data_IF_677140831945
#
_entry.id   IF_677140831945
#
_cell.length_a   1.000
_cell.length_b   1.000
_cell.length_c   1.000
_cell.angle_alpha   90.00
_cell.angle_beta   90.00
_cell.angle_gamma   90.00
#
_symmetry.space_group_name_H-M   'P 1'
#
loop_
_entity.id
_entity.type
_entity.pdbx_description
1 polymer ?
#
# COMPACT_ATOMS: atom_id res chain seq x y z
N UNK A 1 -0.49 14.48 5.37
CA UNK A 1 -1.18 14.21 4.74
C UNK A 1 -0.70 12.73 3.58
N UNK A 2 -0.97 12.36 3.10
CA UNK A 2 -0.72 11.30 2.50
C UNK A 2 -1.18 10.99 1.18
N UNK A 3 -0.24 11.57 0.11
CA UNK A 3 -0.19 11.09 -1.62
C UNK A 3 -0.62 9.37 -1.61
N UNK A 4 -2.06 9.38 -2.59
CA UNK A 4 -2.69 8.33 -2.30
C UNK A 4 -2.69 8.24 -4.27
N UNK A 5 -1.98 7.63 -5.01
CA UNK A 5 -2.00 7.19 -6.39
C UNK A 5 -3.06 5.64 -6.34
N UNK A 6 -4.43 6.43 -6.75
CA UNK A 6 -5.60 5.08 -6.95
C UNK A 6 -5.50 4.76 -8.39
N UNK A 7 -5.49 3.39 -8.60
CA UNK A 7 -5.21 2.66 -9.91
C UNK A 7 -6.84 1.72 -9.86
N UNK A 8 -8.21 2.23 -10.43
CA UNK A 8 -9.00 1.22 -10.38
C UNK A 8 -9.30 0.78 -11.53
N UNK A 9 -9.04 -0.88 -12.01
CA UNK A 9 -9.40 -1.82 -12.98
C UNK A 9 -10.27 -0.93 -13.95
N UNK A 10 -10.27 -1.03 -15.21
CA UNK A 10 -11.20 -0.67 -16.26
C UNK A 10 -12.63 -1.31 -16.40
N UNK A 11 -12.31 -2.83 -16.12
CA UNK A 11 -13.49 -3.41 -16.28
C UNK A 11 -14.24 -2.98 -15.10
N UNK A 12 -14.15 -2.26 -13.83
CA UNK A 12 -14.91 -2.03 -12.87
C UNK A 12 -15.71 -0.32 -12.90
N UNK A 13 -15.46 0.32 -14.56
CA UNK A 13 -15.52 1.73 -14.36
C UNK A 13 -17.31 1.22 -15.38
N UNK A 14 -18.64 1.60 -14.51
CA UNK A 14 -19.09 1.53 -14.52
C UNK A 14 -20.39 0.71 -14.23
N UNK A 15 -19.59 0.31 -12.74
CA UNK A 15 -20.39 0.50 -11.52
C UNK A 15 -20.75 1.37 -10.57
N UNK A 16 -21.50 1.60 -10.13
CA UNK A 16 -22.04 3.02 -9.48
C UNK A 16 -20.70 3.23 -8.26
N UNK A 17 -19.69 2.27 -7.83
CA UNK A 17 -19.49 2.18 -6.38
C UNK A 17 -18.21 2.02 -6.31
N UNK A 18 -17.10 1.78 -7.41
CA UNK A 18 -15.69 1.70 -6.60
C UNK A 18 -14.79 2.77 -6.46
N UNK A 19 -14.96 4.14 -7.03
CA UNK A 19 -14.70 5.66 -6.50
C UNK A 19 -15.24 5.56 -5.35
N UNK A 20 -16.04 5.23 -4.92
CA UNK A 20 -16.81 6.00 -3.35
C UNK A 20 -16.00 4.67 -2.52
N UNK A 21 -16.81 3.82 -3.12
CA UNK A 21 -15.46 2.79 -1.86
C UNK A 21 -14.19 2.84 -1.45
N UNK A 22 -13.30 3.24 -2.60
CA UNK A 22 -11.81 4.01 -2.58
C UNK A 22 -11.93 5.10 -1.74
N UNK A 23 -12.66 5.84 -1.63
CA UNK A 23 -12.67 7.23 -1.01
C UNK A 23 -12.85 7.05 0.40
N UNK A 24 -13.85 5.64 0.77
CA UNK A 24 -14.69 5.43 1.60
C UNK A 24 -13.56 5.16 3.02
N UNK A 25 -12.75 3.97 2.70
CA UNK A 25 -11.50 3.56 2.33
C UNK A 25 -11.04 4.33 3.63
N UNK A 26 -10.58 5.22 2.43
CA UNK A 26 -9.25 6.43 3.24
C UNK A 26 -9.59 7.30 4.35
N UNK A 27 -11.04 7.24 4.34
CA UNK A 27 -12.08 8.04 5.20
C UNK A 27 -11.80 7.20 6.41
N UNK A 28 -12.27 6.07 6.40
CA UNK A 28 -11.89 4.54 7.86
C UNK A 28 -10.64 4.76 7.78
N UNK A 29 -9.47 4.63 7.40
CA UNK A 29 -8.43 4.67 7.88
C UNK A 29 -7.66 6.05 8.24
N UNK A 30 -8.45 6.98 7.80
CA UNK A 30 -8.46 8.27 8.58
C UNK A 30 -8.79 8.16 9.67
N UNK A 31 -9.83 7.73 10.00
CA UNK A 31 -10.37 7.88 11.28
C UNK A 31 -9.50 6.85 12.53
N UNK A 32 -8.89 5.78 12.13
CA UNK A 32 -8.05 4.85 12.70
C UNK A 32 -6.98 5.69 13.03
N UNK A 33 -6.09 6.04 11.81
CA UNK A 33 -4.65 6.37 11.56
C UNK A 33 -4.42 8.19 12.05
N UNK A 34 -5.44 8.56 12.16
CA UNK A 34 -5.59 10.35 12.27
C UNK A 34 -4.85 10.79 10.98
N UNK A 35 -4.76 10.31 10.06
CA UNK A 35 -3.96 11.26 8.83
C UNK A 35 -4.92 11.66 7.55
N UNK A 36 -4.70 12.28 7.19
CA UNK A 36 -5.59 12.85 5.64
C UNK A 36 -4.81 12.24 4.55
N UNK A 37 -5.89 11.87 3.49
CA UNK A 37 -5.11 11.88 2.28
C UNK A 37 -5.74 12.93 1.34
N UNK A 38 -4.73 12.42 0.06
CA UNK A 38 -4.90 13.10 -1.16
C UNK A 38 -4.95 12.30 -2.13
N UNK A 39 -6.26 11.30 -2.73
CA UNK A 39 -6.47 10.56 -3.76
C UNK A 39 -5.68 11.18 -5.22
N UNK A 40 -5.48 10.89 -5.78
CA UNK A 40 -5.08 10.86 -7.39
C UNK A 40 -5.87 9.52 -8.37
N UNK A 41 -6.93 9.93 -8.31
CA UNK A 41 -7.36 8.53 -9.49
C UNK A 41 -7.18 8.44 -11.13
N UNK A 42 -6.60 6.93 -11.26
CA UNK A 42 -6.10 6.36 -12.59
C UNK A 42 -7.21 5.24 -12.80
N UNK A 43 -6.90 5.43 -14.12
CA UNK A 43 -7.63 4.06 -14.88
C UNK A 43 -6.58 3.25 -15.20
N UNK A 44 -6.49 1.64 -14.53
CA UNK A 44 -5.58 0.91 -14.98
C UNK A 44 -6.79 0.37 -16.55
N UNK A 45 -5.69 0.63 -17.68
CA UNK A 45 -6.39 -0.32 -18.71
C UNK A 45 -6.65 -1.50 -18.86
N UNK A 46 -7.50 -2.17 -19.13
CA UNK A 46 -7.14 -3.73 -19.25
C UNK A 46 -7.85 -4.02 -20.61
N UNK A 47 -6.85 -3.51 -21.41
CA UNK A 47 -7.20 -3.61 -22.85
C UNK A 47 -6.24 -4.86 -23.61
N UNK A 48 -5.58 -5.63 -22.43
CA UNK A 48 -4.66 -6.55 -23.12
C UNK A 48 -4.22 -7.60 -22.07
N UNK A 49 -4.11 -8.54 -22.26
CA UNK A 49 -3.88 -9.78 -21.28
C UNK A 49 -2.47 -9.00 -20.67
N UNK A 50 -1.59 -8.39 -20.85
CA UNK A 50 -0.71 -8.10 -19.52
C UNK A 50 -1.16 -6.90 -18.83
N UNK A 51 -2.39 -6.25 -18.95
CA UNK A 51 -3.11 -5.39 -18.00
C UNK A 51 -4.28 -5.98 -17.35
N UNK A 52 -4.68 -6.94 -17.50
CA UNK A 52 -5.73 -7.60 -17.05
C UNK A 52 -5.43 -8.60 -16.10
N UNK A 53 -5.62 -8.44 -14.78
CA UNK A 53 -5.38 -9.46 -13.42
C UNK A 53 -6.36 -10.33 -13.29
N UNK A 54 -5.89 -11.65 -12.46
CA UNK A 54 -6.41 -13.01 -12.72
C UNK A 54 -5.87 -12.69 -10.76
N UNK A 55 -6.59 -13.62 -10.12
CA UNK A 55 -6.07 -13.98 -8.53
C UNK A 55 -4.55 -14.66 -8.26
N UNK A 56 -4.28 -15.93 -9.79
CA UNK A 56 -2.99 -16.37 -9.25
C UNK A 56 -1.77 -15.41 -10.11
N UNK A 57 -1.92 -13.79 -10.56
CA UNK A 57 -1.18 -13.27 -10.99
C UNK A 57 -0.68 -12.30 -9.52
N UNK A 58 -1.54 -12.48 -8.43
CA UNK A 58 -1.46 -11.87 -7.47
C UNK A 58 -0.46 -12.92 -6.27
N UNK A 59 0.68 -12.36 -6.28
CA UNK A 59 1.62 -13.55 -5.78
C UNK A 59 1.93 -13.22 -4.34
N UNK A 60 1.51 -13.74 -3.17
CA UNK A 60 1.73 -13.50 -2.16
C UNK A 60 2.99 -13.23 -1.70
N UNK A 61 3.87 -14.20 -1.88
CA UNK A 61 5.54 -13.96 -1.52
C UNK A 61 6.36 -14.32 -3.29
N UNK A 62 7.15 -13.98 -3.83
CA UNK A 62 7.49 -14.01 -4.90
C UNK A 62 7.34 -13.28 -6.40
N UNK A 63 7.25 -11.85 -6.55
CA UNK A 63 7.49 -10.77 -7.28
C UNK A 63 8.45 -11.02 -8.50
N UNK A 64 9.53 -11.96 -7.83
CA UNK A 64 10.45 -12.65 -8.83
C UNK A 64 10.43 -14.23 -9.54
N UNK A 65 9.26 -14.16 -9.39
CA UNK A 65 8.88 -15.25 -10.13
C UNK A 65 8.13 -15.20 -11.63
N UNK A 66 7.62 -16.63 -12.74
CA UNK A 66 6.89 -16.23 -13.47
C UNK A 66 5.73 -15.58 -13.29
N UNK A 67 4.94 -15.65 -12.12
CA UNK A 67 4.12 -15.74 -11.65
C UNK A 67 3.20 -13.84 -11.34
N UNK A 68 4.63 -13.41 -10.40
CA UNK A 68 4.99 -12.43 -9.94
C UNK A 68 5.08 -11.13 -10.90
N UNK A 69 5.74 -11.61 -12.12
CA UNK A 69 5.94 -10.75 -13.37
C UNK A 69 5.47 -9.83 -13.66
N UNK A 70 3.68 -10.05 -13.88
CA UNK A 70 3.19 -8.81 -14.32
C UNK A 70 2.90 -7.83 -13.26
N UNK A 71 2.86 -8.29 -12.19
CA UNK A 71 2.18 -7.68 -10.88
C UNK A 71 3.79 -6.58 -10.78
N UNK A 72 4.67 -6.88 -10.99
CA UNK A 72 5.97 -6.46 -10.70
C UNK A 72 6.33 -5.74 -11.77
N UNK A 73 5.92 -5.42 -12.95
CA UNK A 73 5.99 -4.85 -14.22
C UNK A 73 4.63 -3.70 -13.75
N UNK A 74 3.96 -4.08 -13.42
CA UNK A 74 2.97 -3.01 -12.92
C UNK A 74 3.50 -2.02 -11.69
N UNK A 75 3.79 -2.21 -10.89
CA UNK A 75 4.46 -2.10 -9.74
C UNK A 75 5.98 -1.00 -10.55
N UNK A 76 6.69 -1.36 -11.46
CA UNK A 76 8.19 -0.71 -11.98
C UNK A 76 6.82 0.80 -12.28
N UNK A 77 6.07 0.40 -13.50
CA UNK A 77 5.34 1.66 -13.99
C UNK A 77 5.20 2.75 -12.99
N UNK A 78 4.63 2.25 -11.26
CA UNK A 78 4.19 3.56 -11.04
C UNK A 78 5.86 4.28 -10.09
N UNK A 79 6.58 3.34 -9.90
CA UNK A 79 7.75 3.86 -9.47
C UNK A 79 8.42 5.56 -10.31
N UNK A 80 8.31 6.12 -9.27
CA UNK A 80 8.76 7.61 -9.78
C UNK A 80 7.10 8.89 -9.54
N UNK A 81 6.40 7.88 -9.34
CA UNK A 81 4.78 8.53 -9.40
C UNK A 81 4.82 10.05 -8.29
N UNK A 82 4.79 11.06 -8.33
CA UNK A 82 5.26 11.92 -7.41
C UNK A 82 4.13 12.38 -6.60
N UNK A 83 4.63 12.74 -5.53
CA UNK A 83 3.72 13.22 -4.43
C UNK A 83 2.80 14.03 -4.62
N UNK A 84 1.47 14.55 -4.41
CA UNK A 84 0.59 15.53 -4.32
C UNK A 84 1.49 16.79 -3.77
N UNK A 85 2.01 16.91 -3.53
CA UNK A 85 2.96 18.62 -3.06
C UNK A 85 3.50 18.99 -4.10
N UNK A 86 3.69 20.49 -4.21
CA UNK A 86 3.97 20.99 -5.23
C UNK A 86 5.52 21.02 -5.59
N UNK A 87 6.62 20.89 -3.93
CA UNK A 87 7.45 21.19 -4.25
C UNK A 87 8.80 19.37 -3.75
N UNK A 88 8.52 19.42 -5.34
CA UNK A 88 9.35 18.00 -5.41
C UNK A 88 11.01 18.20 -4.86
N UNK A 89 11.02 18.00 -3.79
CA UNK A 89 12.57 18.14 -3.12
C UNK A 89 13.76 17.22 -4.06
N UNK A 90 13.38 15.93 -4.15
CA UNK A 90 14.68 15.02 -4.55
C UNK A 90 13.57 14.37 -5.30
N UNK A 91 14.69 13.01 -6.33
CA UNK A 91 13.64 12.17 -6.49
C UNK A 91 12.98 10.90 -6.09
N UNK A 92 13.92 10.98 -4.41
CA UNK A 92 13.50 9.67 -3.34
C UNK A 92 12.11 10.19 -2.82
N UNK A 93 11.43 11.69 -3.29
CA UNK A 93 10.06 12.07 -2.78
C UNK A 93 8.55 11.26 -3.34
N UNK A 94 9.22 10.45 -4.38
CA UNK A 94 8.10 9.18 -4.76
C UNK A 94 7.89 8.16 -3.47
N UNK A 95 8.71 8.25 -3.05
CA UNK A 95 8.70 7.23 -1.87
C UNK A 95 7.65 7.38 -0.91
N UNK A 96 6.86 8.85 -0.67
CA UNK A 96 5.91 9.54 -0.46
C UNK A 96 4.66 9.38 -1.12
N UNK A 97 4.56 8.57 -2.06
CA UNK A 97 3.21 8.05 -2.48
C UNK A 97 2.92 7.01 -2.35
N UNK A 98 1.62 6.43 -2.04
CA UNK A 98 1.36 5.01 -1.87
C UNK A 98 0.40 4.58 -2.95
N UNK A 99 0.89 3.85 -3.62
CA UNK A 99 -0.28 3.33 -4.87
C UNK A 99 -0.85 2.39 -4.32
N UNK A 100 -2.55 2.68 -4.93
CA UNK A 100 -3.44 1.30 -4.29
C UNK A 100 -4.17 1.13 -5.60
N UNK A 101 -4.17 -0.09 -5.41
CA UNK A 101 -4.69 -1.21 -7.45
C UNK A 101 -6.17 -1.64 -6.52
N UNK A 102 -7.33 -1.22 -7.19
CA UNK A 102 -8.53 -2.13 -7.28
C UNK A 102 -8.34 -2.59 -8.43
N UNK A 103 -8.67 -3.84 -7.89
CA UNK A 103 -8.20 -4.62 -9.15
C UNK A 103 -9.89 -5.30 -9.38
N UNK A 104 -10.08 -6.05 -10.74
CA UNK A 104 -11.52 -7.06 -10.72
C UNK A 104 -10.83 -8.57 -10.33
N UNK A 105 -10.90 -8.72 -9.40
CA UNK A 105 -10.54 -10.06 -9.03
C UNK A 105 -11.23 -10.25 -7.56
N UNK A 106 -11.60 -11.58 -6.87
CA UNK A 106 -12.19 -11.91 -5.54
C UNK A 106 -11.60 -12.51 -5.10
N UNK A 107 -9.99 -12.74 -5.05
CA UNK A 107 -9.06 -13.25 -3.98
C UNK A 107 -7.78 -12.64 -4.23
N UNK A 108 -6.77 -12.77 -3.63
CA UNK A 108 -5.59 -12.88 -3.67
C UNK A 108 -4.67 -14.50 -4.09
N UNK A 109 -4.33 -14.90 -5.70
CA UNK A 109 -3.71 -16.31 -5.44
C UNK A 109 -5.06 -17.10 -5.15
N UNK A 110 -4.51 -18.39 -4.40
CA UNK A 110 -5.67 -19.37 -3.63
C UNK A 110 -5.75 -18.90 -2.62
N UNK A 111 -5.21 -17.77 -1.79
CA UNK A 111 -5.50 -17.57 -0.23
C UNK A 111 -6.88 -16.68 -0.42
N UNK A 112 -7.78 -16.58 1.08
CA UNK A 112 -9.15 -15.85 0.63
C UNK A 112 -8.73 -14.68 1.30
N UNK A 113 -7.33 -14.04 0.47
CA UNK A 113 -7.16 -12.55 1.26
C UNK A 113 -8.07 -11.57 0.28
N UNK A 114 -8.43 -10.12 0.74
CA UNK A 114 -9.19 -9.29 0.19
C UNK A 114 -8.02 -8.73 -0.19
N UNK A 115 -7.24 -8.26 0.61
CA UNK A 115 -6.16 -6.89 0.31
C UNK A 115 -4.56 -7.17 0.65
N UNK A 116 -3.54 -6.64 0.27
CA UNK A 116 -2.29 -7.49 0.39
C UNK A 116 -1.04 -5.67 0.65
N UNK A 117 -0.46 -6.13 0.96
CA UNK A 117 0.57 -4.90 1.05
C UNK A 117 1.98 -5.30 0.59
N UNK A 118 2.45 -4.76 -0.21
CA UNK A 118 3.70 -5.40 -0.97
C UNK A 118 4.64 -4.18 -0.58
N UNK A 119 6.48 -4.15 -0.45
CA UNK A 119 7.23 -3.25 -0.20
C UNK A 119 8.33 -3.47 -1.45
N UNK A 120 8.26 -3.12 -2.63
CA UNK A 120 9.17 -3.38 -3.51
C UNK A 120 10.23 -2.36 -3.65
N UNK A 121 11.03 -2.11 -4.05
CA UNK A 121 12.30 -1.35 -4.30
C UNK A 121 12.13 -0.38 -3.91
N UNK A 122 11.67 0.13 -2.17
CA UNK A 122 11.48 1.22 -1.19
C UNK A 122 9.74 1.40 -1.23
N UNK A 123 9.57 1.47 -2.22
CA UNK A 123 8.20 2.23 -2.52
C UNK A 123 7.38 0.67 -1.72
N UNK A 124 5.88 1.32 -1.45
CA UNK A 124 4.60 0.47 -1.10
C UNK A 124 3.48 0.34 -1.92
N UNK A 125 2.93 -0.53 -1.69
CA UNK A 125 1.47 -0.81 -2.90
C UNK A 125 0.69 -1.50 -2.27
N UNK A 126 -0.72 -1.29 -2.41
CA UNK A 126 -1.84 -1.97 -1.91
C UNK A 126 -2.19 -2.42 -2.69
N UNK A 127 -2.88 -3.78 -2.73
CA UNK A 127 -3.45 -4.39 -4.12
C UNK A 127 -4.99 -4.87 -3.18
N UNK A 128 -6.20 -4.52 -3.49
CA UNK A 128 -7.52 -4.11 -3.09
C UNK A 128 -8.07 -5.22 -4.12
N UNK A 129 -8.91 -6.15 -4.01
CA UNK A 129 -9.52 -7.04 -4.39
C UNK A 129 -10.91 -6.79 -4.22
N UNK A 130 -12.43 -7.07 -4.96
CA UNK A 130 -13.64 -7.08 -5.10
C UNK A 130 -14.17 -7.15 -4.15
N UNK A 131 -13.50 -8.11 -2.91
CA UNK A 131 -14.41 -8.20 -1.83
C UNK A 131 -14.74 -6.55 -0.51
N UNK A 132 -15.95 -7.11 -0.36
CA UNK A 132 -16.57 -5.52 0.25
C UNK A 132 -15.54 -5.78 2.08
N UNK A 133 -14.81 -4.86 2.31
CA UNK A 133 -14.91 -4.61 3.78
C UNK A 133 -13.98 -3.51 4.30
N UNK A 134 -14.80 -2.76 4.86
CA UNK A 134 -14.03 -0.87 5.38
C UNK A 134 -13.17 -1.59 6.22
N UNK A 135 -12.68 -2.29 6.78
CA UNK A 135 -11.82 -2.18 7.66
C UNK A 135 -9.70 -2.56 6.71
N UNK A 136 -10.23 -3.52 5.33
CA UNK A 136 -9.25 -3.93 4.78
C UNK A 136 -8.22 -2.82 4.13
N UNK A 137 -8.62 -1.69 3.51
CA UNK A 137 -7.63 -0.59 3.30
C UNK A 137 -7.05 -0.08 4.59
N UNK A 138 -7.51 -0.29 5.79
CA UNK A 138 -7.04 0.59 6.98
C UNK A 138 -5.64 -0.15 7.80
N UNK A 139 -5.98 -1.78 7.45
CA UNK A 139 -5.16 -2.65 7.56
C UNK A 139 -3.67 -2.70 7.54
N UNK A 140 -4.07 -2.39 5.97
CA UNK A 140 -3.20 -2.85 4.25
C UNK A 140 -2.25 -1.64 4.67
N UNK A 141 -2.93 -0.65 5.44
CA UNK A 141 -2.09 1.01 5.23
C UNK A 141 -1.29 1.15 6.46
N UNK A 142 -1.91 0.46 7.46
CA UNK A 142 -1.02 -0.25 8.43
C UNK A 142 0.35 -0.59 7.78
N UNK A 143 0.29 -1.75 7.47
CA UNK A 143 1.58 -2.35 7.09
C UNK A 143 2.70 -1.41 6.22
N UNK A 144 1.62 -0.21 5.02
CA UNK A 144 2.49 0.63 4.16
C UNK A 144 2.98 1.27 5.36
N UNK A 145 2.50 1.66 6.73
CA UNK A 145 3.43 3.13 7.00
C UNK A 145 4.57 2.26 7.63
N UNK A 146 4.15 0.60 7.92
CA UNK A 146 5.41 0.30 8.82
C UNK A 146 6.42 -0.25 8.19
N UNK A 147 6.18 -0.74 6.79
CA UNK A 147 7.36 -0.47 5.52
C UNK A 147 7.91 0.76 5.35
N UNK A 148 7.08 1.73 5.64
CA UNK A 148 7.84 3.12 5.21
C UNK A 148 8.68 3.64 6.66
N UNK A 149 8.45 2.83 7.50
CA UNK A 149 9.04 3.84 8.71
C UNK A 149 10.24 2.79 9.06
N UNK A 150 11.38 3.37 8.85
CA UNK A 150 12.92 2.60 8.83
C UNK A 150 12.98 1.80 10.29
N UNK A 151 12.70 2.57 11.15
CA UNK A 151 12.84 1.30 12.23
C UNK A 151 12.01 0.10 12.57
N UNK A 152 11.00 0.15 12.19
CA UNK A 152 10.10 -1.02 12.37
C UNK A 152 9.80 -2.05 11.28
N UNK A 153 10.62 -1.31 9.30
CA UNK A 153 10.94 -2.78 8.63
C UNK A 153 9.25 -3.43 8.82
N UNK A 154 9.05 -2.91 8.49
CA UNK A 154 7.20 -4.01 8.53
C UNK A 154 6.76 -4.68 9.47
N UNK A 155 7.20 -4.26 10.67
CA UNK A 155 6.95 -5.11 12.02
C UNK A 155 5.98 -4.12 12.87
N UNK A 156 4.59 -4.91 13.13
CA UNK A 156 4.35 -4.11 14.31
C UNK A 156 4.83 -3.35 15.37
N UNK A 157 4.85 -2.15 16.00
CA UNK A 157 6.05 -1.31 16.70
C UNK A 157 5.29 -2.52 18.23
N UNK A 158 4.42 -3.21 18.53
CA UNK A 158 4.34 -3.28 19.59
C UNK A 158 4.84 -5.35 19.93
N UNK A 159 3.99 -6.11 18.98
CA UNK A 159 4.43 -7.28 18.89
C UNK A 159 5.40 -7.60 18.07
N UNK A 160 6.19 -6.91 17.33
CA UNK A 160 7.46 -7.15 16.52
C UNK A 160 7.40 -7.75 15.43
N UNK A 161 6.06 -8.87 15.21
CA UNK A 161 5.89 -9.24 14.19
C UNK A 161 5.09 -8.61 12.77
N UNK A 162 4.73 -9.24 11.68
CA UNK A 162 4.07 -8.26 10.66
C UNK A 162 2.58 -8.33 11.22
N UNK A 163 2.04 -9.04 12.05
CA UNK A 163 0.68 -8.53 12.55
C UNK A 163 0.65 -8.50 14.02
N UNK A 164 -0.23 -7.88 14.93
CA UNK A 164 -0.55 -7.97 16.23
C UNK A 164 -1.56 -9.82 16.50
N UNK A 165 -1.10 -9.94 17.74
CA UNK A 165 -1.69 -10.82 18.31
C UNK A 165 -3.19 -10.31 18.49
N UNK A 166 -3.73 -9.49 19.27
CA UNK A 166 -4.80 -9.31 19.56
C UNK A 166 -6.48 -8.93 18.44
N UNK A 167 -7.03 -9.94 18.33
CA UNK A 167 -7.85 -10.18 17.41
C UNK A 167 -9.13 -9.21 17.56
N UNK A 168 -9.04 -8.03 18.02
CA UNK A 168 -9.34 -7.02 18.20
C UNK A 168 -9.17 -5.59 17.79
N UNK A 169 -7.59 -5.93 17.39
CA UNK A 169 -6.86 -5.26 17.34
C UNK A 169 -6.72 -5.10 15.30
N UNK A 170 -7.01 -3.73 14.92
CA UNK A 170 -6.52 -3.43 13.56
C UNK A 170 -5.52 -3.86 12.70
N UNK A 171 -4.90 -4.65 12.98
CA UNK A 171 -3.32 -5.05 12.86
C UNK A 171 -3.67 -6.27 13.09
N UNK A 172 -4.71 -6.95 14.01
CA UNK A 172 -4.52 -8.80 13.31
C UNK A 172 -4.76 -9.31 12.15
N UNK A 173 -3.65 -10.35 12.01
CA UNK A 173 -4.42 -11.06 10.65
C UNK A 173 -5.50 -11.71 9.99
N UNK A 174 -6.57 -11.79 10.93
CA UNK A 174 -7.63 -12.25 10.75
C UNK A 174 -8.80 -10.47 10.80
N UNK A 175 -8.52 -9.52 10.28
CA UNK A 175 -8.78 -8.69 10.55
C UNK A 175 -9.88 -8.67 10.07
N UNK A 176 -11.62 -8.13 11.14
CA UNK A 176 -12.64 -8.18 10.74
C UNK A 176 -12.97 -7.35 9.71
N UNK A 177 -14.00 -7.80 8.98
CA UNK A 177 -13.95 -6.82 7.68
C UNK A 177 -14.73 -5.53 8.19
N UNK A 178 -15.75 -5.72 9.07
CA UNK A 178 -16.67 -4.37 9.67
C UNK A 178 -16.44 -4.22 10.64
N UNK A 179 -17.23 -3.15 11.17
CA UNK A 179 -16.84 -3.09 13.25
C UNK A 179 -15.70 -2.17 13.78
N UNK A 180 -15.83 -1.27 14.50
CA UNK A 180 -14.60 -0.61 14.84
C UNK A 180 -13.66 -1.59 15.67
N UNK A 181 -12.13 -1.42 15.53
CA UNK A 181 -11.11 -2.07 15.79
C UNK A 181 -10.54 -0.89 16.61
N UNK A 182 -9.59 -1.84 17.45
CA UNK A 182 -8.21 -1.26 18.03
C UNK A 182 -7.52 -1.04 17.73
N UNK A 183 -6.56 0.48 17.73
CA UNK A 183 -5.10 0.72 17.72
C UNK A 183 -4.74 0.90 18.67
N UNK A 184 -3.66 0.70 19.24
CA UNK A 184 -3.19 1.39 20.40
C UNK A 184 -2.17 1.95 20.11
N UNK A 185 -1.75 3.10 21.17
CA UNK A 185 -1.13 4.42 20.76
C UNK A 185 0.15 4.13 20.33
N UNK A 186 0.96 3.52 20.41
CA UNK A 186 2.20 3.07 19.83
C UNK A 186 2.66 2.34 18.31
N UNK A 187 1.33 2.46 18.13
CA UNK A 187 0.55 1.90 16.71
C UNK A 187 0.36 3.03 16.09
N UNK A 188 -0.06 3.92 16.86
CA UNK A 188 -0.95 5.52 15.92
C UNK A 188 0.66 6.40 15.64
N UNK A 189 1.24 6.36 16.95
CA UNK A 189 2.71 6.80 16.95
C UNK A 189 3.75 6.64 15.70
N UNK A 190 3.52 5.54 15.45
CA UNK A 190 4.44 4.69 14.57
C UNK A 190 4.71 5.70 13.07
N UNK A 191 3.33 6.27 12.56
CA UNK A 191 2.96 7.02 11.26
C UNK A 191 3.96 8.16 11.26
N UNK A 192 4.14 8.52 12.51
CA UNK A 192 5.28 9.82 12.56
C UNK A 192 6.53 9.75 12.18
N UNK A 193 7.15 8.66 11.91
CA UNK A 193 8.48 7.94 11.31
C UNK A 193 8.31 7.56 10.16
N UNK A 194 7.03 7.08 9.37
CA UNK A 194 6.57 6.72 8.20
C UNK A 194 7.03 7.85 7.32
N UNK A 195 7.39 7.59 5.88
CA UNK A 195 7.85 8.35 4.81
C UNK A 195 6.58 8.69 4.19
N UNK A 196 5.48 8.10 4.64
CA UNK A 196 3.75 8.35 3.74
C UNK A 196 3.70 9.53 4.35
N UNK A 197 3.92 9.49 5.60
CA UNK A 197 3.14 10.92 6.58
C UNK A 197 3.95 11.57 6.90
N UNK A 198 5.56 11.56 6.95
CA UNK A 198 6.58 12.88 7.39
C UNK A 198 7.52 12.46 6.48
N UNK A 199 7.18 13.61 6.04
CA UNK A 199 8.35 14.38 4.90
C UNK A 199 9.30 14.57 5.16
N UNK A 200 10.03 14.70 6.22
CA UNK A 200 11.65 14.59 7.12
C UNK A 200 12.41 13.71 6.79
N UNK A 201 11.07 12.25 6.99
CA UNK A 201 11.78 10.98 7.15
C UNK A 201 12.87 10.69 6.22
N UNK A 202 12.41 11.04 4.62
CA UNK A 202 13.21 10.92 3.45
C UNK A 202 14.63 11.49 3.21
N UNK A 203 14.70 12.89 3.80
CA UNK A 203 15.84 13.81 3.52
C UNK A 203 16.18 13.88 5.11
N UNK A 204 15.94 13.88 6.36
CA UNK A 204 16.62 14.25 7.48
C UNK A 204 17.47 12.85 7.96
N UNK A 205 16.74 11.41 7.48
CA UNK A 205 17.33 10.28 8.47
C UNK A 205 17.08 9.01 6.80
N UNK A 206 18.49 9.34 6.29
CA UNK A 206 18.40 8.49 4.76
C UNK A 206 18.44 7.41 4.97
N UNK A 207 17.73 6.39 4.73
CA UNK A 207 17.93 4.66 5.01
C UNK A 207 19.15 4.27 4.96
N UNK A 208 19.42 3.47 5.84
CA UNK A 208 20.81 3.41 6.15
C UNK A 208 21.32 2.86 4.84
N UNK A 209 21.95 3.28 4.39
CA UNK A 209 22.48 2.88 2.65
C UNK A 209 23.07 1.79 2.20
N UNK A 210 22.54 0.18 2.13
CA UNK A 210 22.69 -0.64 2.47
C UNK A 210 23.41 -0.65 0.56
N UNK A 211 24.87 -0.70 0.65
CA UNK A 211 25.73 -0.16 -0.46
C UNK A 211 25.22 0.64 -1.49
N UNK A 212 25.29 1.55 -2.56
CA UNK A 212 25.44 2.24 -3.28
C UNK A 212 26.51 0.52 -4.08
N UNK A 213 25.97 -0.09 -5.04
CA UNK A 213 26.38 -1.02 -5.79
C UNK A 213 26.46 -0.03 -6.56
N UNK A 214 27.89 0.65 -6.98
CA UNK A 214 28.14 1.74 -8.01
C UNK A 214 27.88 0.28 -9.34
N UNK A 215 26.92 1.05 -9.85
CA UNK A 215 26.85 0.67 -11.26
C UNK A 215 27.98 1.45 -12.34
N UNK A 216 28.90 1.05 -12.11
CA UNK A 216 30.01 1.54 -12.94
C UNK A 216 29.39 1.34 -14.07
N UNK A 217 28.95 1.94 -15.46
CA UNK A 217 28.73 1.60 -16.91
C UNK A 217 30.52 1.45 -17.26
N UNK A 218 30.89 0.28 -17.19
CA UNK A 218 31.85 -0.06 -18.61
C UNK A 218 30.92 -0.49 -19.70
#
# INVERSE_FOLDING_TARGET
MVCTSVWVSKSLMGSKEVYDIALQDQLMAKGYWKVGFTPRFRVLPEDNEANTFKPEDIVVNGLNTPQGTKLKNLFLQCIGDPPCYDDPMTSDDSLRTLNVFYLNIDKISDTPYSAITYSFNEHVFIVMTTQEGSNYFSHEFGHALYHTNYFLKGLDPISKKEHNDDPNNLMYFKVKPSGILDLKEEQINAKEHSALTNKHVTHDTPPPRAGRRNFSIE
#
